data_IF_953604147508
#
_entry.id   IF_953604147508
#
_cell.length_a   1.000
_cell.length_b   1.000
_cell.length_c   1.000
_cell.angle_alpha   90.00
_cell.angle_beta   90.00
_cell.angle_gamma   90.00
#
_symmetry.space_group_name_H-M   'P 1'
#
loop_
_entity.id
_entity.type
_entity.pdbx_description
1 polymer ?
#
# COMPACT_ATOMS: atom_id res chain seq x y z
N UNK A 1 7.49 7.80 -15.03
CA UNK A 1 5.69 8.39 -15.51
C UNK A 1 5.13 6.79 -15.29
N UNK A 2 5.10 6.26 -14.34
CA UNK A 2 4.84 4.76 -14.44
C UNK A 2 3.08 3.80 -13.97
N UNK A 3 2.34 4.66 -13.77
CA UNK A 3 0.92 4.70 -13.24
C UNK A 3 -0.06 5.59 -14.28
N UNK A 4 -0.65 4.57 -15.60
CA UNK A 4 -1.39 5.46 -16.70
C UNK A 4 -3.13 5.97 -15.96
N UNK A 5 -2.95 5.78 -14.79
CA UNK A 5 -3.86 6.00 -13.81
C UNK A 5 -4.54 6.77 -12.71
N UNK A 6 -4.62 7.99 -12.70
CA UNK A 6 -4.29 8.89 -11.78
C UNK A 6 -5.36 8.33 -10.57
N UNK A 7 -6.70 7.52 -10.56
CA UNK A 7 -7.27 6.57 -9.52
C UNK A 7 -6.20 6.01 -8.56
N UNK A 8 -4.78 5.32 -9.33
CA UNK A 8 -4.00 4.60 -8.64
C UNK A 8 -3.73 5.67 -7.51
N UNK A 9 -2.92 6.79 -8.37
CA UNK A 9 -2.20 7.76 -7.38
C UNK A 9 -2.98 8.57 -6.29
N UNK A 10 -4.28 8.45 -6.29
CA UNK A 10 -5.25 8.35 -5.44
C UNK A 10 -5.37 7.74 -4.63
N UNK A 11 -5.25 6.53 -4.85
CA UNK A 11 -5.54 5.42 -3.79
C UNK A 11 -4.25 5.78 -3.24
N UNK A 12 -2.90 5.77 -3.23
CA UNK A 12 -1.48 5.45 -2.51
C UNK A 12 -1.69 7.13 -1.49
N UNK A 13 -2.17 7.78 -2.56
CA UNK A 13 -2.19 9.50 -1.82
C UNK A 13 -2.95 9.66 -0.81
N UNK A 14 -3.95 8.70 -0.76
CA UNK A 14 -4.93 8.57 0.13
C UNK A 14 -4.41 7.77 2.14
N UNK A 15 -3.42 7.42 1.63
CA UNK A 15 -2.48 6.58 2.66
C UNK A 15 -1.54 7.66 3.45
N UNK A 16 -1.24 8.97 2.83
CA UNK A 16 -0.26 9.78 3.25
C UNK A 16 -0.85 10.12 4.74
N UNK A 17 -2.16 10.71 4.92
CA UNK A 17 -2.94 11.53 6.02
C UNK A 17 -2.93 10.24 7.37
N UNK A 18 -2.85 8.63 7.19
CA UNK A 18 -2.49 8.07 7.95
C UNK A 18 -1.58 7.91 8.85
N UNK A 19 -0.65 7.78 7.49
CA UNK A 19 0.78 7.74 8.69
C UNK A 19 1.27 9.02 8.94
N UNK A 20 1.14 9.90 8.71
CA UNK A 20 0.91 11.39 9.43
C UNK A 20 0.50 11.06 10.64
N UNK A 21 -0.73 10.85 10.73
CA UNK A 21 -1.65 11.37 11.85
C UNK A 21 -0.74 10.13 13.10
N UNK A 22 -0.48 8.65 12.64
CA UNK A 22 -0.07 8.03 13.35
C UNK A 22 1.71 9.05 13.97
N UNK A 23 2.18 9.61 12.66
CA UNK A 23 3.94 10.15 13.36
C UNK A 23 3.32 11.25 14.67
N UNK A 24 2.11 12.37 14.10
CA UNK A 24 1.88 13.54 15.17
C UNK A 24 1.08 12.66 16.74
N UNK A 25 0.46 11.48 16.53
CA UNK A 25 0.39 10.60 18.41
C UNK A 25 1.21 10.25 18.80
N UNK A 26 2.62 10.29 17.70
CA UNK A 26 3.33 9.37 18.05
C UNK A 26 4.07 10.41 19.44
N UNK A 27 4.38 12.12 18.95
CA UNK A 27 5.13 13.15 19.34
C UNK A 27 4.42 13.53 20.74
N UNK A 28 3.25 13.40 20.28
CA UNK A 28 2.00 13.75 21.00
C UNK A 28 2.06 12.88 22.47
N UNK A 29 2.50 11.44 22.44
CA UNK A 29 2.75 10.85 23.65
C UNK A 29 4.06 10.81 24.34
N UNK A 30 5.09 11.16 23.51
CA UNK A 30 6.23 11.20 23.70
C UNK A 30 6.78 12.48 24.47
N UNK A 31 5.87 13.61 24.30
CA UNK A 31 5.89 14.97 24.83
C UNK A 31 6.89 15.40 24.09
N UNK A 32 7.20 15.51 22.68
CA UNK A 32 8.20 15.59 21.64
C UNK A 32 7.87 16.99 21.17
N UNK A 33 8.66 18.26 21.10
CA UNK A 33 8.43 19.58 20.47
C UNK A 33 8.70 19.48 18.98
N UNK A 34 7.95 20.41 18.71
CA UNK A 34 7.55 20.67 17.04
C UNK A 34 8.99 21.07 16.94
N UNK A 35 10.06 20.63 15.85
CA UNK A 35 11.48 20.93 15.34
C UNK A 35 11.26 20.66 14.03
N UNK A 36 12.42 21.37 13.07
CA UNK A 36 12.84 21.15 12.04
C UNK A 36 13.44 19.72 11.67
N UNK A 37 13.67 19.03 13.08
CA UNK A 37 14.18 17.74 12.68
C UNK A 37 13.02 16.78 12.79
N UNK A 38 11.91 17.21 13.57
CA UNK A 38 10.66 16.13 12.99
C UNK A 38 9.98 16.69 11.92
N UNK A 39 10.45 17.84 11.53
CA UNK A 39 9.43 18.10 10.08
C UNK A 39 10.55 17.20 9.39
N UNK A 40 11.84 17.08 9.15
CA UNK A 40 12.63 16.22 8.04
C UNK A 40 12.15 14.49 8.64
N UNK A 41 11.53 13.88 9.43
CA UNK A 41 11.17 12.72 9.84
C UNK A 41 9.71 13.03 9.10
N UNK A 42 9.28 13.41 9.45
CA UNK A 42 8.07 13.02 8.19
C UNK A 42 7.84 13.45 7.03
N UNK A 43 8.96 14.18 6.52
CA UNK A 43 9.14 13.96 4.95
C UNK A 43 9.59 12.43 4.55
N UNK A 44 10.47 11.88 5.62
CA UNK A 44 10.83 10.39 5.13
C UNK A 44 9.92 9.13 5.26
N UNK A 45 8.88 9.90 6.14
CA UNK A 45 8.03 8.91 6.75
C UNK A 45 6.99 9.25 5.54
N UNK A 46 6.81 10.44 4.87
CA UNK A 46 5.95 9.70 3.93
C UNK A 46 6.42 9.35 2.73
N UNK A 47 7.96 9.20 2.88
CA UNK A 47 8.65 8.49 1.13
C UNK A 47 8.15 7.31 1.62
N UNK A 48 8.66 6.52 2.65
CA UNK A 48 8.88 5.03 2.95
C UNK A 48 6.83 4.68 2.96
N UNK A 49 6.18 5.64 3.49
CA UNK A 49 4.92 5.46 3.25
C UNK A 49 4.08 5.12 1.91
N UNK A 50 4.42 5.85 0.70
CA UNK A 50 4.23 6.13 -0.34
C UNK A 50 4.76 4.62 -0.58
N UNK A 51 6.09 4.12 -0.63
CA UNK A 51 7.15 3.39 -1.17
C UNK A 51 6.37 1.98 -0.65
N UNK A 52 5.57 1.88 0.50
CA UNK A 52 4.67 0.44 0.83
C UNK A 52 3.38 0.66 0.38
N UNK A 53 2.79 1.59 -0.42
CA UNK A 53 1.61 2.04 -0.87
C UNK A 53 1.31 1.82 -2.51
N UNK A 54 2.97 2.10 -3.08
CA UNK A 54 2.99 1.30 -4.26
C UNK A 54 3.36 -0.28 -4.86
N UNK A 55 3.88 -0.57 -3.44
CA UNK A 55 4.75 -1.68 -3.65
C UNK A 55 3.14 -3.08 -3.32
N UNK A 56 2.11 -2.17 -2.46
CA UNK A 56 0.74 -3.32 -2.50
C UNK A 56 0.31 -3.29 -3.51
N UNK A 57 -0.09 -2.01 -4.21
CA UNK A 57 -0.77 -1.95 -5.54
C UNK A 57 -0.17 -2.79 -6.65
N UNK A 58 0.84 -2.72 -6.87
CA UNK A 58 1.92 -3.99 -7.77
C UNK A 58 1.47 -5.14 -7.15
N UNK A 59 1.53 -5.40 -6.30
CA UNK A 59 1.32 -7.08 -5.83
C UNK A 59 -0.51 -7.54 -6.15
N UNK A 60 -1.49 -6.29 -6.07
CA UNK A 60 -2.79 -6.33 -6.07
C UNK A 60 -2.78 -6.83 -7.30
N UNK A 61 -2.47 -5.83 -8.18
CA UNK A 61 -2.30 -5.65 -10.03
C UNK A 61 -2.24 -7.27 -10.79
N UNK A 62 -0.87 -7.67 -9.91
CA UNK A 62 -0.12 -9.06 -10.56
C UNK A 62 -1.30 -10.25 -9.85
N UNK A 63 -1.63 -9.97 -8.58
CA UNK A 63 -2.81 -11.11 -8.30
C UNK A 63 -4.15 -11.27 -8.98
N UNK A 64 -4.50 -9.95 -9.32
CA UNK A 64 -5.72 -9.01 -10.37
C UNK A 64 -5.47 -9.95 -11.93
N UNK A 65 -4.10 -9.50 -12.57
CA UNK A 65 -3.96 -10.48 -13.88
C UNK A 65 -4.00 -11.87 -14.46
N UNK A 66 -2.90 -12.07 -13.00
CA UNK A 66 -3.06 -13.95 -12.98
C UNK A 66 -4.37 -14.41 -12.38
N UNK A 67 -5.46 -14.22 -12.09
CA UNK A 67 -6.59 -14.43 -11.80
C UNK A 67 -7.66 -14.03 -12.43
N UNK A 68 -7.54 -13.21 -13.21
CA UNK A 68 -8.31 -12.87 -14.83
C UNK A 68 -7.50 -14.23 -15.88
N UNK A 69 -5.91 -14.00 -16.03
CA UNK A 69 -5.78 -15.34 -16.50
C UNK A 69 -6.36 -16.47 -16.19
N UNK A 70 -6.46 -16.62 -15.41
CA UNK A 70 -7.07 -18.08 -15.39
C UNK A 70 -8.03 -18.22 -15.20
N UNK A 71 -9.25 -17.70 -14.96
CA UNK A 71 -10.71 -17.86 -15.29
C UNK A 71 -11.29 -17.35 -17.01
N UNK A 72 -10.06 -16.81 -17.63
CA UNK A 72 -10.13 -17.05 -19.32
C UNK A 72 -9.60 -18.43 -19.47
N UNK A 73 -8.47 -19.10 -18.75
CA UNK A 73 -7.77 -20.52 -19.49
C UNK A 73 -8.93 -21.50 -19.06
N UNK A 74 -9.51 -21.23 -18.10
CA UNK A 74 -11.15 -21.82 -17.67
C UNK A 74 -12.26 -21.69 -18.46
N UNK A 75 -12.13 -21.37 -19.79
CA UNK A 75 -13.24 -20.44 -19.90
C UNK A 75 -14.31 -19.92 -19.43
N UNK A 76 -14.21 -19.50 -18.20
CA UNK A 76 -15.60 -18.98 -17.19
C UNK A 76 -14.89 -17.71 -17.82
N UNK A 77 -16.06 -17.08 -17.17
CA UNK A 77 -16.80 -15.83 -16.30
C UNK A 77 -15.79 -15.39 -15.45
N UNK A 78 -15.42 -14.28 -15.16
CA UNK A 78 -14.57 -13.89 -14.26
C UNK A 78 -15.28 -12.40 -13.24
N UNK A 79 -15.82 -13.83 -12.06
CA UNK A 79 -16.28 -12.91 -11.10
C UNK A 79 -15.95 -12.60 -9.71
N UNK A 80 -16.88 -12.02 -8.49
CA UNK A 80 -16.73 -11.65 -7.62
C UNK A 80 -15.76 -12.39 -6.82
N UNK A 81 -16.26 -14.04 -6.68
CA UNK A 81 -15.12 -14.64 -6.07
C UNK A 81 -13.82 -14.55 -6.52
N UNK A 82 -13.46 -14.49 -7.77
CA UNK A 82 -11.93 -13.93 -8.36
C UNK A 82 -11.36 -12.72 -7.84
N UNK A 83 -12.25 -12.06 -7.80
CA UNK A 83 -11.65 -10.12 -7.20
C UNK A 83 -11.29 -10.85 -5.82
N UNK A 84 -12.21 -11.47 -4.78
CA UNK A 84 -11.73 -11.76 -3.64
C UNK A 84 -10.22 -13.14 -3.61
N UNK A 85 -10.40 -13.61 -4.62
CA UNK A 85 -9.27 -14.41 -4.35
C UNK A 85 -7.99 -13.83 -4.86
N UNK A 86 -8.39 -12.81 -5.78
CA UNK A 86 -6.71 -11.64 -6.25
C UNK A 86 -6.52 -11.04 -4.94
N UNK A 87 -7.69 -10.43 -4.01
CA UNK A 87 -7.19 -9.84 -2.81
C UNK A 87 -6.81 -10.70 -2.20
N UNK A 88 -6.75 -11.63 -1.55
CA UNK A 88 -6.47 -12.60 -0.75
C UNK A 88 -4.94 -12.74 -1.26
N UNK A 89 -5.02 -13.32 -2.01
CA UNK A 89 -3.26 -13.92 -2.75
C UNK A 89 -2.44 -12.96 -2.97
N UNK A 90 -3.33 -11.50 -3.52
CA UNK A 90 -2.23 -10.32 -3.37
C UNK A 90 -2.24 -10.03 -1.45
N UNK A 91 -2.34 -9.88 -0.70
CA UNK A 91 -2.23 -9.28 0.45
C UNK A 91 -1.46 -10.37 1.04
N UNK A 92 -1.87 -11.70 0.91
CA UNK A 92 -0.54 -12.88 1.78
C UNK A 92 0.94 -12.89 0.94
N UNK A 93 1.27 -12.14 -0.25
CA UNK A 93 2.14 -11.86 -0.77
C UNK A 93 2.78 -10.55 -0.23
N UNK A 94 2.32 -9.94 0.38
CA UNK A 94 3.18 -8.37 1.50
C UNK A 94 3.04 -9.17 2.76
N UNK A 95 2.50 -10.11 3.20
CA UNK A 95 2.94 -10.22 4.57
C UNK A 95 4.60 -10.18 4.67
N UNK A 96 5.16 -11.23 4.29
CA UNK A 96 6.54 -11.50 4.08
C UNK A 96 7.35 -10.36 4.17
N UNK A 97 7.24 -9.21 2.88
CA UNK A 97 8.05 -8.20 3.14
C UNK A 97 8.03 -7.18 4.14
N UNK A 98 6.16 -7.18 4.45
CA UNK A 98 5.90 -5.83 5.82
C UNK A 98 6.90 -6.82 7.11
N UNK A 99 6.81 -7.91 7.45
CA UNK A 99 7.34 -8.34 8.46
C UNK A 99 8.88 -8.48 8.44
N UNK A 100 9.65 -8.26 7.55
CA UNK A 100 11.45 -7.78 7.55
C UNK A 100 11.33 -5.70 8.22
N UNK A 101 10.23 -5.59 7.64
CA UNK A 101 10.86 -4.09 7.80
C UNK A 101 9.93 -3.86 9.20
N UNK A 102 9.49 -4.57 9.89
CA UNK A 102 8.44 -3.84 11.40
C UNK A 102 9.28 -4.11 12.60
N UNK A 103 10.74 -4.40 12.71
CA UNK A 103 11.75 -5.05 13.86
C UNK A 103 11.89 -3.81 14.74
#
# INVERSE_FOLDING_TARGET
>A
LNFRKFSDVFIIMGTLPMALAGGVWLIYLLDFNLSVAVGVGFIALAGVSVEIGVLMLVYLNQAFAKQKQLALSEQRAFDTNDVNRAIINGALKRIRPIMMTVA
#
